data_IF_877733431932
#
_entry.id   IF_877733431932
#
_cell.length_a   1.000
_cell.length_b   1.000
_cell.length_c   1.000
_cell.angle_alpha   90.00
_cell.angle_beta   90.00
_cell.angle_gamma   90.00
#
_symmetry.space_group_name_H-M   'P 1'
#
loop_
_entity.id
_entity.type
_entity.pdbx_description
1 polymer ?
#
# COMPACT_ATOMS: atom_id res chain seq x y z
N UNK A 1 24.55 -1.98 47.37
CA UNK A 1 23.20 -2.62 47.69
C UNK A 1 22.24 -1.54 46.10
N UNK A 2 22.62 -0.91 46.19
CA UNK A 2 21.53 0.01 44.41
C UNK A 2 22.31 -0.47 43.50
N UNK A 3 23.33 -0.72 42.94
CA UNK A 3 24.01 -1.23 41.94
C UNK A 3 23.25 -2.86 41.58
N UNK A 4 23.29 -3.41 42.46
CA UNK A 4 22.74 -4.54 42.45
C UNK A 4 21.33 -4.62 41.67
N UNK A 5 20.47 -3.96 41.87
CA UNK A 5 19.07 -3.70 41.22
C UNK A 5 18.99 -2.79 40.39
N UNK A 6 19.86 -2.37 39.75
CA UNK A 6 20.34 -2.01 38.63
C UNK A 6 20.65 -2.99 37.05
N UNK A 7 21.73 -3.65 37.82
CA UNK A 7 22.31 -4.81 37.37
C UNK A 7 21.02 -5.57 36.73
N UNK A 8 20.06 -6.34 37.63
CA UNK A 8 18.88 -7.15 37.32
C UNK A 8 17.78 -6.43 36.29
N UNK A 9 17.66 -4.97 36.85
CA UNK A 9 16.62 -4.36 36.06
C UNK A 9 17.16 -4.39 34.60
N UNK A 10 18.74 -3.91 34.23
CA UNK A 10 19.52 -3.90 32.44
C UNK A 10 19.22 -5.59 32.00
N UNK A 11 19.72 -6.89 32.98
CA UNK A 11 19.44 -7.67 32.53
C UNK A 11 17.54 -8.32 31.64
N UNK A 12 17.15 -7.84 33.19
CA UNK A 12 15.70 -8.42 32.64
C UNK A 12 14.89 -7.35 31.76
N UNK A 13 15.10 -6.03 31.86
CA UNK A 13 14.79 -5.55 30.27
C UNK A 13 15.86 -5.62 28.85
N UNK A 14 16.97 -5.99 29.27
CA UNK A 14 17.74 -6.53 27.77
C UNK A 14 17.10 -7.62 27.25
N UNK A 15 16.74 -8.95 28.33
CA UNK A 15 16.25 -10.32 27.88
C UNK A 15 14.85 -9.83 27.30
N UNK A 16 14.11 -9.13 27.61
CA UNK A 16 12.52 -9.05 27.32
C UNK A 16 12.50 -8.05 25.58
N UNK A 17 13.68 -7.22 25.82
CA UNK A 17 14.03 -6.43 24.62
C UNK A 17 14.53 -7.29 23.29
N UNK A 18 15.31 -8.35 23.80
CA UNK A 18 16.05 -9.16 22.63
C UNK A 18 14.61 -10.19 22.30
N UNK A 19 13.95 -10.99 23.15
CA UNK A 19 12.92 -11.68 22.47
C UNK A 19 11.82 -10.92 22.06
N UNK A 20 11.29 -9.47 22.18
CA UNK A 20 10.54 -8.97 21.26
C UNK A 20 11.35 -8.74 19.78
N UNK A 21 12.66 -8.33 19.88
CA UNK A 21 13.26 -8.03 18.65
C UNK A 21 13.13 -9.78 17.88
N UNK A 22 13.64 -10.54 18.68
CA UNK A 22 13.30 -12.16 17.95
C UNK A 22 11.96 -12.00 17.20
N UNK A 23 10.61 -12.02 18.33
CA UNK A 23 9.34 -12.01 17.92
C UNK A 23 8.82 -11.43 17.05
N UNK A 24 9.17 -9.76 16.72
CA UNK A 24 9.08 -9.12 15.48
C UNK A 24 9.83 -10.06 14.04
N UNK A 25 11.42 -9.87 14.35
CA UNK A 25 11.58 -10.53 13.22
C UNK A 25 10.84 -12.21 12.74
N UNK A 26 11.22 -12.84 13.66
CA UNK A 26 9.57 -14.13 13.33
C UNK A 26 8.13 -13.65 12.45
N UNK A 27 7.60 -12.47 12.95
CA UNK A 27 6.36 -12.24 12.70
C UNK A 27 6.30 -11.85 11.32
N UNK A 28 7.58 -10.64 10.86
CA UNK A 28 8.21 -10.05 10.16
C UNK A 28 8.26 -10.56 8.95
N UNK A 29 9.33 -12.19 9.16
CA UNK A 29 9.37 -12.96 8.67
C UNK A 29 7.97 -14.09 7.89
N UNK A 30 6.99 -14.35 8.79
CA UNK A 30 6.19 -14.95 8.20
C UNK A 30 5.14 -14.10 7.63
N UNK A 31 5.42 -12.83 7.72
CA UNK A 31 4.58 -11.86 6.91
C UNK A 31 5.13 -11.52 5.87
N UNK A 32 6.70 -11.71 5.53
CA UNK A 32 7.31 -11.71 3.94
C UNK A 32 6.61 -13.30 3.20
N UNK A 33 7.49 -13.89 4.47
CA UNK A 33 6.60 -15.65 3.72
C UNK A 33 5.45 -15.69 3.44
N UNK A 34 4.46 -15.51 3.97
CA UNK A 34 2.98 -15.23 3.63
C UNK A 34 2.37 -14.36 2.03
N UNK A 35 3.54 -13.20 2.07
CA UNK A 35 3.12 -12.45 0.97
C UNK A 35 4.11 -12.84 -0.22
N UNK A 36 5.26 -13.77 -0.02
CA UNK A 36 5.37 -14.50 -1.06
C UNK A 36 5.62 -15.61 -1.41
N UNK A 37 4.79 -16.70 -0.49
CA UNK A 37 3.98 -17.62 -1.24
C UNK A 37 2.38 -18.01 -1.04
N UNK A 38 1.87 -16.75 -0.48
CA UNK A 38 0.58 -16.62 -0.43
C UNK A 38 0.85 -15.37 -1.17
N UNK A 39 1.20 -15.01 -2.50
CA UNK A 39 0.83 -14.81 -3.47
C UNK A 39 -0.03 -15.59 -4.47
N UNK A 40 -0.80 -15.87 -3.59
CA UNK A 40 -2.76 -15.89 -4.68
C UNK A 40 -2.39 -14.74 -5.53
N UNK A 41 -2.45 -14.72 -7.36
CA UNK A 41 -3.13 -13.55 -7.10
C UNK A 41 -4.00 -12.88 -6.66
N UNK A 42 -3.36 -11.57 -6.99
CA UNK A 42 -4.74 -10.65 -6.34
C UNK A 42 -5.96 -10.97 -7.16
N UNK A 43 -6.68 -11.63 -6.20
CA UNK A 43 -8.24 -12.05 -7.06
C UNK A 43 -8.39 -10.71 -7.66
N UNK A 44 -8.46 -11.31 -9.13
CA UNK A 44 -8.46 -10.14 -9.97
C UNK A 44 -9.88 -9.47 -9.48
N UNK A 45 -10.00 -8.26 -8.96
CA UNK A 45 -10.51 -7.27 -8.92
C UNK A 45 -11.23 -7.25 -9.91
N UNK A 46 -12.86 -7.55 -9.71
CA UNK A 46 -13.51 -7.32 -10.63
C UNK A 46 -13.88 -6.05 -11.31
N UNK A 47 -12.77 -5.96 -12.48
CA UNK A 47 -12.98 -4.59 -13.35
C UNK A 47 -13.64 -4.09 -13.01
N UNK A 48 -13.52 -2.62 -12.10
CA UNK A 48 -15.10 -1.98 -11.62
C UNK A 48 -15.14 -1.58 -13.18
N UNK A 49 -16.65 -2.15 -13.68
CA UNK A 49 -17.61 -2.20 -15.01
C UNK A 49 -17.30 -0.68 -15.24
N UNK A 50 -16.95 0.13 -15.87
CA UNK A 50 -16.72 1.46 -16.45
C UNK A 50 -18.62 2.56 -16.01
N UNK A 51 -17.82 3.05 -14.86
CA UNK A 51 -19.18 3.76 -14.48
C UNK A 51 -20.32 4.08 -15.58
N UNK A 52 -21.48 3.28 -15.36
CA UNK A 52 -22.62 3.15 -16.61
C UNK A 52 -23.06 4.51 -17.14
N UNK A 53 -22.69 5.68 -16.69
CA UNK A 53 -22.71 7.15 -16.75
C UNK A 53 -21.71 7.36 -17.38
N UNK A 54 -20.68 6.36 -18.17
CA UNK A 54 -19.47 6.92 -18.58
C UNK A 54 -19.81 7.06 -20.22
N UNK A 55 -19.30 8.67 -20.35
CA UNK A 55 -19.69 9.03 -21.98
C UNK A 55 -18.99 8.26 -22.72
N UNK A 56 -19.89 7.36 -23.89
CA UNK A 56 -18.89 6.18 -24.33
C UNK A 56 -17.54 7.13 -25.38
N UNK A 57 -16.88 6.03 -25.51
CA UNK A 57 -15.23 6.73 -26.22
C UNK A 57 -15.36 7.61 -27.78
N UNK A 58 -16.57 7.38 -28.33
CA UNK A 58 -17.21 8.14 -29.35
C UNK A 58 -17.48 9.74 -29.00
N UNK A 59 -17.82 9.66 -27.49
CA UNK A 59 -18.57 11.18 -27.36
C UNK A 59 -17.55 12.01 -26.89
N UNK A 60 -16.61 11.31 -25.83
CA UNK A 60 -15.30 11.90 -25.68
C UNK A 60 -14.42 12.36 -26.65
N UNK A 61 -14.56 11.46 -27.48
CA UNK A 61 -13.51 11.95 -28.78
C UNK A 61 -14.34 13.17 -29.47
N UNK A 62 -15.74 13.48 -29.65
CA UNK A 62 -16.30 14.13 -29.81
C UNK A 62 -16.40 15.62 -29.40
N UNK A 63 -15.89 15.48 -28.37
CA UNK A 63 -15.99 16.80 -27.36
C UNK A 63 -14.30 16.87 -27.65
N UNK A 64 -13.41 16.09 -27.66
CA UNK A 64 -12.05 16.70 -27.34
C UNK A 64 -11.88 17.42 -28.88
N UNK A 65 -12.48 17.02 -29.79
CA UNK A 65 -12.27 17.65 -31.06
C UNK A 65 -13.24 19.17 -31.52
N UNK A 66 -14.52 18.87 -30.71
CA UNK A 66 -14.70 20.19 -30.42
C UNK A 66 -14.15 21.39 -29.66
N UNK A 67 -13.59 21.37 -28.37
CA UNK A 67 -12.85 22.07 -27.77
C UNK A 67 -11.14 22.10 -28.52
N UNK A 68 -10.51 21.18 -29.34
CA UNK A 68 -9.61 21.58 -30.29
C UNK A 68 -10.02 22.83 -31.08
N UNK A 69 -11.02 22.33 -31.88
CA UNK A 69 -11.65 23.53 -32.67
C UNK A 69 -12.03 25.01 -32.15
N UNK A 70 -12.57 24.69 -31.15
CA UNK A 70 -13.10 26.06 -30.56
C UNK A 70 -11.46 26.60 -29.54
N UNK A 71 -10.55 26.31 -29.52
CA UNK A 71 -9.20 26.53 -28.94
C UNK A 71 -8.55 27.50 -30.52
N UNK A 72 -8.85 26.78 -31.46
CA UNK A 72 -8.44 27.52 -33.01
C UNK A 72 -8.83 28.79 -32.93
N UNK A 73 -10.28 28.47 -33.19
CA UNK A 73 -11.55 29.72 -33.54
C UNK A 73 -11.15 31.33 -32.44
N UNK A 74 -10.80 30.71 -31.17
CA UNK A 74 -10.81 31.58 -30.18
C UNK A 74 -9.12 32.67 -30.30
N UNK A 75 -8.69 32.32 -31.64
CA UNK A 75 -7.02 32.93 -31.68
C UNK A 75 -7.18 33.29 -33.09
N UNK A 76 -8.36 33.96 -33.87
CA UNK A 76 -8.76 34.38 -34.65
C UNK A 76 -9.12 35.39 -33.91
#
# INVERSE_FOLDING_TARGET
MMAQGVELMLVGMGVVFVFLIVLVAVTTAMSKLVQKFGREEPAPQPASAPPQDMPSPAIIKAIEKAVQQHRQSSLS
#
